data_IF_214935694086
#
_entry.id   IF_214935694086
#
_cell.length_a   1.000
_cell.length_b   1.000
_cell.length_c   1.000
_cell.angle_alpha   90.00
_cell.angle_beta   90.00
_cell.angle_gamma   90.00
#
_symmetry.space_group_name_H-M   'P 1'
#
loop_
_entity.id
_entity.type
_entity.pdbx_description
1 polymer ?
#
# COMPACT_ATOMS: atom_id res chain seq x y z
N UNK A 1 11.80 7.57 42.75
CA UNK A 1 12.68 8.95 42.82
C UNK A 1 12.31 9.99 41.23
N UNK A 2 12.21 11.09 41.90
CA UNK A 2 11.98 11.78 40.33
C UNK A 2 13.29 12.32 40.29
N UNK A 3 13.85 11.66 39.06
CA UNK A 3 15.38 12.72 38.13
C UNK A 3 14.69 13.54 37.90
N UNK A 4 16.13 14.40 38.08
CA UNK A 4 16.11 15.75 37.14
C UNK A 4 15.70 16.04 35.40
N UNK A 5 15.16 16.63 34.92
CA UNK A 5 15.08 16.67 33.59
C UNK A 5 16.00 16.77 32.75
N UNK A 6 17.69 17.14 33.06
CA UNK A 6 18.78 17.03 32.56
C UNK A 6 19.24 15.69 32.58
N UNK A 7 18.99 14.57 33.46
CA UNK A 7 19.48 13.34 33.91
C UNK A 7 18.27 12.37 32.87
N UNK A 8 17.29 13.08 32.64
CA UNK A 8 15.96 12.23 31.59
C UNK A 8 16.66 12.65 30.16
N UNK A 9 16.58 13.66 29.76
CA UNK A 9 16.81 14.16 28.64
C UNK A 9 18.22 13.10 28.00
N UNK A 10 19.46 13.52 28.86
CA UNK A 10 20.53 12.42 28.34
C UNK A 10 20.51 11.00 28.56
N UNK A 11 19.64 10.24 29.54
CA UNK A 11 19.33 8.98 29.08
C UNK A 11 18.62 8.60 28.40
N UNK A 12 17.40 9.94 27.89
CA UNK A 12 16.71 9.15 26.17
C UNK A 12 17.76 9.58 25.13
N UNK A 13 18.04 11.14 24.86
CA UNK A 13 19.26 10.69 23.90
C UNK A 13 20.30 9.64 23.30
N UNK A 14 20.69 9.37 25.01
CA UNK A 14 21.70 8.05 25.02
C UNK A 14 21.07 6.95 24.56
N UNK A 15 20.17 6.65 24.52
CA UNK A 15 19.57 5.33 24.36
C UNK A 15 18.95 5.36 22.92
N UNK A 16 17.84 6.45 22.56
CA UNK A 16 17.45 6.65 21.18
C UNK A 16 18.05 5.67 19.95
N UNK A 17 19.54 5.95 20.06
CA UNK A 17 20.79 5.47 19.48
C UNK A 17 20.95 3.69 19.65
N UNK A 18 20.48 2.86 20.62
CA UNK A 18 20.38 1.89 20.72
C UNK A 18 19.46 1.16 19.91
N UNK A 19 18.53 1.68 19.15
CA UNK A 19 17.60 1.09 18.45
C UNK A 19 18.21 0.62 16.86
N UNK A 20 18.00 -0.56 16.68
CA UNK A 20 18.44 -1.09 15.47
C UNK A 20 16.83 -1.02 14.09
N UNK A 21 16.61 0.65 13.62
CA UNK A 21 15.97 0.88 12.59
C UNK A 21 15.87 1.24 11.09
N UNK A 22 15.29 0.85 10.70
CA UNK A 22 15.39 1.40 8.81
C UNK A 22 15.33 2.93 9.18
N UNK A 23 14.41 3.64 9.45
CA UNK A 23 14.45 5.40 9.46
C UNK A 23 14.50 5.83 10.43
N UNK A 24 14.39 6.89 10.34
CA UNK A 24 14.30 7.86 11.76
C UNK A 24 12.74 8.50 11.87
N UNK A 25 11.96 7.78 11.59
CA UNK A 25 10.07 8.02 11.62
C UNK A 25 9.79 7.78 13.24
N UNK A 26 10.27 6.74 13.83
CA UNK A 26 9.49 5.89 14.87
C UNK A 26 10.77 6.82 16.38
N UNK A 27 12.20 7.76 15.89
CA UNK A 27 12.62 8.48 17.09
C UNK A 27 11.92 9.06 18.05
N UNK A 28 10.97 9.79 17.51
CA UNK A 28 9.92 10.61 18.18
C UNK A 28 9.52 9.81 19.54
N UNK A 29 8.39 8.42 18.86
CA UNK A 29 8.17 7.17 20.11
C UNK A 29 8.84 6.99 20.52
N UNK A 30 10.02 6.71 20.69
CA UNK A 30 11.00 5.95 21.61
C UNK A 30 11.30 7.01 22.31
N UNK A 31 11.48 8.48 21.97
CA UNK A 31 12.11 9.05 22.70
C UNK A 31 10.77 9.44 24.00
N UNK A 32 9.65 9.58 23.49
CA UNK A 32 8.04 9.62 24.30
C UNK A 32 8.33 8.05 25.39
N UNK A 33 8.59 7.31 24.74
CA UNK A 33 8.14 5.67 25.20
C UNK A 33 9.56 5.76 26.40
N UNK A 34 10.47 6.54 26.02
CA UNK A 34 11.80 6.37 27.10
C UNK A 34 11.82 7.22 28.07
N UNK A 35 11.02 8.42 27.86
CA UNK A 35 10.37 9.19 29.08
C UNK A 35 9.48 8.80 29.60
N UNK A 36 8.33 8.14 29.57
CA UNK A 36 7.60 7.42 30.36
C UNK A 36 8.21 6.02 30.98
N UNK A 37 9.36 5.50 30.72
CA UNK A 37 10.07 4.94 31.89
C UNK A 37 10.63 5.28 32.54
N UNK A 38 11.20 6.55 32.49
CA UNK A 38 12.20 7.21 33.34
C UNK A 38 10.70 7.40 34.66
N UNK A 39 10.21 8.16 34.14
CA UNK A 39 8.59 8.29 35.04
C UNK A 39 7.62 7.48 36.07
N UNK A 40 8.23 5.92 34.99
CA UNK A 40 7.61 4.56 36.05
C UNK A 40 8.70 4.20 36.76
N UNK A 41 10.02 4.31 37.27
CA UNK A 41 11.37 4.50 37.70
C UNK A 41 12.20 3.70 37.57
N UNK A 42 12.33 3.59 35.70
CA UNK A 42 13.33 3.00 35.48
C UNK A 42 14.56 3.21 35.52
N UNK A 43 15.72 2.06 35.90
CA UNK A 43 17.07 2.76 36.76
C UNK A 43 17.68 3.17 35.57
N UNK A 44 18.27 4.55 35.08
CA UNK A 44 18.79 5.22 34.16
C UNK A 44 20.45 4.61 33.87
N UNK A 45 21.25 3.90 35.08
CA UNK A 45 21.78 3.18 34.35
C UNK A 45 21.74 1.95 33.36
N UNK A 46 20.60 1.26 33.47
CA UNK A 46 20.15 0.07 32.58
C UNK A 46 19.73 0.30 31.15
N UNK A 47 20.54 0.23 30.41
CA UNK A 47 20.04 0.68 28.71
C UNK A 47 18.87 -0.05 28.25
N UNK A 48 18.96 0.50 27.70
CA UNK A 48 17.30 0.13 26.53
C UNK A 48 18.00 0.05 25.37
N UNK A 49 17.14 -0.83 24.33
CA UNK A 49 17.20 -0.93 23.60
C UNK A 49 15.97 -1.76 22.67
N UNK A 50 16.43 -1.65 20.97
CA UNK A 50 15.33 -2.31 20.59
C UNK A 50 15.33 -2.91 18.95
N UNK A 51 14.56 -3.18 18.12
CA UNK A 51 14.98 -3.10 16.67
C UNK A 51 13.53 -2.75 16.16
N UNK A 52 13.62 -2.84 14.89
CA UNK A 52 12.51 -3.52 13.80
C UNK A 52 12.37 -4.54 14.13
N UNK A 53 10.97 -5.23 13.61
CA UNK A 53 10.77 -6.58 13.55
C UNK A 53 9.08 -6.40 13.12
N UNK A 54 8.78 -7.16 12.07
CA UNK A 54 7.69 -7.23 11.07
C UNK A 54 7.14 -6.00 10.78
N UNK A 55 7.64 -4.59 10.53
CA UNK A 55 7.25 -3.58 10.47
C UNK A 55 6.86 -2.94 11.49
N UNK A 56 7.24 -3.28 12.88
CA UNK A 56 6.57 -3.19 14.08
C UNK A 56 7.89 -2.36 15.13
N UNK A 57 7.93 -1.80 15.85
CA UNK A 57 9.57 -1.35 16.86
C UNK A 57 8.71 -2.77 17.42
N UNK A 58 10.10 -2.92 18.20
CA UNK A 58 10.39 -3.98 19.52
C UNK A 58 11.56 -3.77 20.50
N UNK A 59 11.20 -3.41 21.63
CA UNK A 59 11.88 -2.92 23.01
C UNK A 59 12.29 -4.22 23.73
N UNK A 60 13.24 -4.32 24.29
CA UNK A 60 14.06 -5.38 24.99
C UNK A 60 14.18 -4.36 26.23
N UNK A 61 13.57 -4.88 27.51
CA UNK A 61 14.00 -4.10 28.79
C UNK A 61 13.28 -5.37 29.80
N UNK A 62 14.23 -5.55 30.66
CA UNK A 62 13.76 -6.26 31.62
C UNK A 62 14.40 -5.80 33.11
N UNK A 63 13.64 -5.71 33.93
CA UNK A 63 13.86 -5.29 35.62
C UNK A 63 13.90 -6.67 36.15
N UNK A 64 14.23 -6.62 37.77
CA UNK A 64 14.14 -7.28 38.87
C UNK A 64 13.03 -7.71 39.44
N UNK A 65 12.32 -6.16 39.28
CA UNK A 65 11.41 -5.71 40.32
C UNK A 65 9.95 -5.99 39.01
N UNK A 66 9.33 -6.91 40.11
CA UNK A 66 8.04 -7.44 39.04
C UNK A 66 6.85 -6.29 39.04
N UNK A 67 6.01 -5.31 39.57
CA UNK A 67 5.43 -4.18 39.86
C UNK A 67 6.31 -3.44 38.92
N UNK A 68 7.25 -2.98 38.45
CA UNK A 68 7.76 -2.18 37.50
C UNK A 68 7.97 -3.16 35.89
N UNK A 69 8.64 -4.05 36.01
CA UNK A 69 8.28 -5.02 34.90
C UNK A 69 6.77 -4.41 34.19
N UNK A 70 5.64 -4.97 34.98
CA UNK A 70 4.34 -4.86 34.34
C UNK A 70 4.14 -3.42 33.63
N UNK A 71 4.47 -2.35 34.47
CA UNK A 71 4.09 -0.78 33.96
C UNK A 71 4.71 -0.53 32.99
N UNK A 72 6.41 -1.17 32.74
CA UNK A 72 7.26 -1.26 31.42
C UNK A 72 6.90 -1.97 30.60
N UNK A 73 5.87 -2.94 30.61
CA UNK A 73 5.56 -3.93 29.30
C UNK A 73 4.08 -3.22 29.38
N UNK A 74 3.37 -1.98 30.10
CA UNK A 74 2.35 -2.13 29.16
C UNK A 74 2.51 -0.53 28.58
N UNK A 75 4.06 0.01 28.99
CA UNK A 75 4.53 1.27 28.33
C UNK A 75 4.84 0.89 26.63
N UNK A 76 5.84 -0.50 26.74
CA UNK A 76 5.91 -0.73 25.30
C UNK A 76 4.85 -1.42 24.38
N UNK A 77 3.84 -1.68 24.85
CA UNK A 77 3.32 -2.67 24.34
C UNK A 77 2.03 -1.17 23.94
N UNK A 78 1.97 -0.21 24.52
CA UNK A 78 1.57 1.23 23.89
C UNK A 78 2.44 1.34 22.31
N UNK A 79 3.55 1.67 22.95
CA UNK A 79 4.86 2.41 21.86
C UNK A 79 4.87 1.28 20.55
N UNK A 80 4.56 0.25 21.01
CA UNK A 80 4.51 -1.17 19.54
C UNK A 80 3.10 -0.73 18.78
N UNK A 81 2.10 -0.52 19.59
CA UNK A 81 1.05 -0.42 18.88
C UNK A 81 1.24 0.53 18.07
N UNK A 82 1.50 1.67 18.85
CA UNK A 82 1.88 3.03 18.04
C UNK A 82 2.60 3.10 16.36
N UNK A 83 3.62 2.08 16.71
CA UNK A 83 5.11 2.11 15.69
C UNK A 83 4.12 1.32 14.17
N UNK A 84 3.55 0.66 14.27
CA UNK A 84 2.39 -0.26 13.34
C UNK A 84 1.35 1.30 12.50
N UNK A 85 1.61 2.41 13.09
CA UNK A 85 0.26 3.35 12.88
C UNK A 85 1.57 4.46 12.25
N UNK A 86 2.49 3.98 11.98
CA UNK A 86 3.51 5.70 12.07
C UNK A 86 4.75 5.12 10.95
N UNK A 87 5.06 6.08 9.98
CA UNK A 87 5.64 5.25 9.18
C UNK A 87 7.42 5.32 9.78
N UNK A 88 8.36 4.62 9.72
CA UNK A 88 9.19 4.03 10.15
C UNK A 88 10.33 5.19 9.44
N UNK A 89 10.10 5.52 8.59
CA UNK A 89 10.79 6.83 7.72
C UNK A 89 10.97 8.07 7.97
N UNK A 90 9.64 8.83 8.14
CA UNK A 90 9.43 10.20 8.45
C UNK A 90 8.74 9.77 9.69
N UNK A 91 7.77 9.14 10.17
CA UNK A 91 7.21 9.44 11.64
C UNK A 91 5.41 10.32 10.59
N UNK A 92 5.24 10.22 9.85
CA UNK A 92 3.91 10.56 9.25
C UNK A 92 3.28 9.30 9.40
N UNK A 93 1.66 9.32 9.33
CA UNK A 93 0.84 8.46 9.53
C UNK A 93 1.11 7.62 9.06
N UNK A 94 0.88 5.96 9.26
CA UNK A 94 1.77 5.15 8.21
C UNK A 94 0.66 3.52 8.52
N UNK A 95 0.69 2.76 7.33
CA UNK A 95 -0.15 1.59 7.26
C UNK A 95 1.44 0.60 7.27
N UNK A 96 0.71 -0.77 7.75
CA UNK A 96 1.40 -1.86 7.38
C UNK A 96 1.33 -2.51 5.78
N UNK A 97 2.82 -2.64 5.28
CA UNK A 97 2.79 -3.07 3.98
C UNK A 97 3.99 -3.67 3.80
N UNK A 98 3.69 -4.29 2.30
CA UNK A 98 4.99 -5.77 1.94
C UNK A 98 5.59 -4.91 1.24
N UNK A 99 6.91 -4.61 0.75
CA UNK A 99 7.75 -4.06 0.43
C UNK A 99 9.11 -5.28 -0.42
N UNK A 100 9.43 -5.79 -1.16
CA UNK A 100 9.99 -6.84 -1.78
C UNK A 100 9.98 -8.26 -0.83
N UNK A 101 8.72 -8.44 -0.38
CA UNK A 101 8.66 -10.00 0.75
C UNK A 101 8.85 -9.16 2.02
N UNK A 102 8.81 -7.81 2.63
CA UNK A 102 9.22 -7.34 4.17
C UNK A 102 7.96 -6.63 4.40
N UNK A 103 7.91 -7.02 5.58
CA UNK A 103 6.70 -6.51 6.25
C UNK A 103 7.77 -4.72 6.71
N UNK A 104 6.94 -3.90 6.07
CA UNK A 104 7.46 -2.67 6.77
C UNK A 104 6.14 -1.39 7.13
N UNK A 105 6.23 -0.23 7.62
CA UNK A 105 5.45 0.49 8.07
C UNK A 105 5.87 1.58 7.48
N UNK A 106 4.96 1.98 6.34
CA UNK A 106 5.03 3.11 5.64
C UNK A 106 4.26 4.18 5.40
N UNK A 107 4.29 5.38 4.78
CA UNK A 107 3.13 6.52 4.69
C UNK A 107 2.75 6.38 3.19
N UNK A 108 1.96 6.22 2.28
CA UNK A 108 1.81 6.27 0.94
C UNK A 108 3.03 6.73 0.27
N UNK A 109 3.67 8.17 0.67
CA UNK A 109 4.63 9.05 -0.02
C UNK A 109 5.42 7.89 0.02
N UNK A 110 6.07 6.99 1.11
CA UNK A 110 7.17 6.33 1.37
C UNK A 110 6.91 4.90 -0.13
N UNK A 111 5.83 4.07 0.46
CA UNK A 111 5.55 3.04 -0.10
C UNK A 111 5.63 3.26 -1.36
N UNK A 112 5.02 4.46 -2.43
CA UNK A 112 5.35 4.20 -3.46
C UNK A 112 6.15 4.20 -4.09
N UNK A 113 7.15 4.93 -3.55
CA UNK A 113 8.74 4.85 -3.76
C UNK A 113 9.38 3.49 -4.11
N UNK A 114 8.79 2.65 -3.58
CA UNK A 114 8.81 1.07 -3.60
C UNK A 114 8.44 -0.14 -4.30
N UNK A 115 6.94 0.97 -4.87
CA UNK A 115 6.37 0.15 -5.71
C UNK A 115 6.62 0.70 -7.35
N UNK A 116 6.66 -0.16 -8.06
CA UNK A 116 6.75 -0.39 -9.79
C UNK A 116 5.50 0.36 -10.52
N UNK A 117 5.83 1.78 -10.01
CA UNK A 117 4.76 2.62 -11.14
C UNK A 117 5.26 3.08 -12.46
N UNK A 118 4.74 2.55 -13.42
CA UNK A 118 4.94 2.74 -14.98
C UNK A 118 4.40 4.56 -14.88
N UNK A 119 5.19 5.37 -15.65
CA UNK A 119 4.92 6.49 -16.61
C UNK A 119 5.39 6.78 -17.61
N UNK A 120 4.94 7.45 -18.20
CA UNK A 120 4.80 7.72 -19.88
C UNK A 120 4.94 9.20 -19.86
N UNK A 121 6.20 9.27 -20.61
CA UNK A 121 6.10 11.01 -20.87
C UNK A 121 6.69 11.25 -22.45
N UNK A 122 5.81 11.71 -22.85
CA UNK A 122 5.64 11.15 -24.83
C UNK A 122 5.82 10.18 -25.03
N UNK A 123 6.76 10.06 -25.88
CA UNK A 123 6.88 8.81 -26.58
C UNK A 123 8.23 7.96 -25.22
N UNK A 124 8.47 8.29 -24.16
CA UNK A 124 9.55 7.66 -23.15
C UNK A 124 8.94 6.84 -22.29
N UNK A 125 8.87 5.44 -21.58
CA UNK A 125 8.45 5.14 -20.52
C UNK A 125 9.50 4.64 -19.40
N UNK A 126 9.14 4.93 -18.35
CA UNK A 126 9.80 4.64 -17.48
C UNK A 126 9.37 4.03 -16.70
N UNK A 127 9.81 3.13 -15.40
CA UNK A 127 9.59 2.21 -14.26
C UNK A 127 9.99 3.33 -13.11
N UNK A 128 9.35 4.10 -12.09
CA UNK A 128 9.51 5.03 -11.38
C UNK A 128 10.09 5.91 -12.10
N UNK A 129 11.73 5.99 -11.88
CA UNK A 129 12.37 7.08 -12.28
C UNK A 129 13.43 6.48 -13.65
N UNK A 130 13.36 4.99 -13.69
CA UNK A 130 14.51 4.27 -14.23
C UNK A 130 13.45 4.16 -15.74
N UNK A 131 14.25 4.79 -16.67
CA UNK A 131 14.32 5.09 -18.19
C UNK A 131 13.98 3.24 -18.49
N UNK A 132 12.38 2.87 -19.54
CA UNK A 132 12.84 1.22 -19.60
C UNK A 132 12.84 1.12 -21.24
N UNK A 133 12.11 1.83 -21.85
CA UNK A 133 12.06 2.34 -23.11
C UNK A 133 11.24 3.33 -23.84
N UNK A 134 11.46 3.15 -25.12
CA UNK A 134 10.55 4.25 -26.37
C UNK A 134 9.64 3.76 -26.62
N UNK A 135 8.01 3.49 -27.01
CA UNK A 135 7.27 3.25 -27.43
C UNK A 135 7.33 3.30 -28.86
N UNK A 136 8.28 4.18 -29.44
CA UNK A 136 8.53 4.09 -30.99
C UNK A 136 9.73 2.89 -31.11
N UNK A 137 10.41 2.21 -29.99
CA UNK A 137 11.28 1.13 -30.67
C UNK A 137 10.64 -0.48 -30.52
N UNK A 138 9.40 -0.17 -30.07
CA UNK A 138 9.11 -1.53 -29.55
C UNK A 138 8.42 -2.44 -30.97
N UNK A 139 9.30 -3.72 -31.01
CA UNK A 139 9.44 -5.02 -32.33
C UNK A 139 8.42 -5.35 -32.41
N UNK A 140 7.66 -5.65 -31.26
CA UNK A 140 6.31 -6.65 -31.06
C UNK A 140 6.21 -6.83 -29.33
N UNK A 141 4.81 -7.28 -29.32
CA UNK A 141 4.23 -7.21 -27.65
C UNK A 141 3.87 -8.85 -27.25
N UNK A 142 3.97 -9.33 -26.56
CA UNK A 142 3.66 -10.53 -26.68
C UNK A 142 3.07 -10.58 -25.29
N UNK A 143 2.01 -11.67 -25.02
CA UNK A 143 0.82 -11.23 -23.83
C UNK A 143 -0.05 -12.81 -23.08
N UNK A 144 1.52 -13.19 -22.36
CA UNK A 144 1.35 -14.71 -22.31
C UNK A 144 0.10 -14.95 -21.39
N UNK A 145 -0.04 -14.43 -20.56
CA UNK A 145 -1.25 -14.61 -18.99
C UNK A 145 -2.29 -13.63 -19.71
N UNK A 146 -3.37 -13.89 -21.08
CA UNK A 146 -4.64 -12.93 -20.81
C UNK A 146 -4.25 -11.95 -20.71
N UNK A 147 -3.98 -10.93 -21.27
CA UNK A 147 -3.63 -9.89 -20.97
C UNK A 147 -2.98 -9.25 -19.35
N UNK A 148 -3.09 -9.90 -18.57
CA UNK A 148 -2.69 -9.71 -16.93
C UNK A 148 -1.43 -9.48 -17.48
N UNK A 149 -0.39 -9.91 -18.22
CA UNK A 149 0.55 -8.70 -18.12
C UNK A 149 1.38 -8.78 -19.74
N UNK A 150 2.24 -7.97 -20.07
CA UNK A 150 2.72 -7.98 -21.59
C UNK A 150 4.46 -8.31 -21.21
N UNK A 151 4.53 -8.64 -22.37
CA UNK A 151 6.12 -8.99 -22.61
C UNK A 151 6.47 -8.20 -23.93
N UNK A 152 7.20 -6.51 -24.07
CA UNK A 152 7.58 -5.92 -24.94
C UNK A 152 8.99 -6.11 -25.18
N UNK A 153 9.00 -6.73 -26.91
CA UNK A 153 10.56 -6.92 -27.40
C UNK A 153 10.87 -5.84 -27.86
N UNK A 154 11.90 -5.14 -27.82
CA UNK A 154 13.17 -4.32 -28.12
C UNK A 154 13.47 -4.55 -29.41
N UNK A 155 13.57 -3.52 -30.19
CA UNK A 155 14.78 -3.76 -31.50
C UNK A 155 16.45 -3.99 -31.17
N UNK A 156 16.82 -4.92 -30.88
CA UNK A 156 17.72 -5.26 -30.75
C UNK A 156 18.49 -5.55 -29.50
N UNK A 157 16.84 -6.26 -28.66
CA UNK A 157 17.26 -6.90 -27.19
C UNK A 157 16.85 -8.51 -27.31
N UNK A 158 17.86 -9.28 -26.76
CA UNK A 158 17.45 -10.81 -26.52
C UNK A 158 16.40 -10.96 -25.53
N UNK A 159 16.14 -10.26 -24.37
CA UNK A 159 15.73 -10.23 -23.15
C UNK A 159 14.28 -8.94 -23.52
N UNK A 160 12.71 -9.79 -23.38
CA UNK A 160 11.73 -8.88 -23.36
C UNK A 160 11.59 -8.06 -22.07
N UNK A 161 10.99 -7.08 -21.77
CA UNK A 161 10.68 -6.09 -20.98
C UNK A 161 9.17 -7.08 -20.03
N UNK A 162 9.21 -7.48 -19.00
CA UNK A 162 7.95 -7.68 -18.68
C UNK A 162 7.04 -6.83 -17.34
N UNK A 163 5.98 -6.77 -17.51
CA UNK A 163 4.69 -5.55 -17.08
C UNK A 163 3.48 -6.50 -16.92
N UNK A 164 3.59 -6.01 -15.71
CA UNK A 164 1.34 -7.07 -15.25
C UNK A 164 0.90 -5.59 -14.93
N UNK A 165 -0.50 -6.04 -14.81
CA UNK A 165 -1.82 -5.69 -13.58
C UNK A 165 -1.43 -4.84 -12.33
N UNK A 166 -0.13 -5.55 -11.93
CA UNK A 166 0.20 -4.93 -10.54
C UNK A 166 0.84 -3.46 -10.65
N UNK A 167 1.75 -3.52 -11.93
CA UNK A 167 1.76 -2.18 -11.94
C UNK A 167 1.68 -1.06 -12.02
N UNK A 168 0.94 -0.43 -11.54
CA UNK A 168 0.06 0.80 -11.83
C UNK A 168 0.34 1.54 -12.91
N UNK A 169 -0.43 2.08 -13.65
CA UNK A 169 -0.70 2.67 -14.76
C UNK A 169 -0.48 1.13 -16.25
N UNK A 170 -0.17 -0.14 -15.39
CA UNK A 170 -0.25 -0.81 -16.75
C UNK A 170 -1.41 -0.75 -17.85
N UNK A 171 -2.57 -0.33 -17.63
CA UNK A 171 -3.92 -0.42 -18.89
C UNK A 171 -3.60 0.78 -19.26
N UNK A 172 -2.45 2.18 -19.01
CA UNK A 172 -2.19 3.13 -19.11
C UNK A 172 -1.49 3.07 -20.59
N UNK A 173 -0.40 1.99 -19.89
CA UNK A 173 0.36 1.88 -21.23
C UNK A 173 0.14 0.80 -22.38
N UNK A 174 -0.94 -0.05 -21.72
CA UNK A 174 -1.59 -1.51 -22.58
C UNK A 174 -1.89 0.10 -24.37
N UNK A 175 -3.23 0.80 -23.55
CA UNK A 175 -3.67 1.73 -24.07
C UNK A 175 -2.92 2.90 -25.31
N UNK A 176 -1.36 2.83 -24.76
CA UNK A 176 -0.58 3.87 -25.46
C UNK A 176 0.07 3.14 -26.22
N UNK A 177 0.22 1.47 -26.37
CA UNK A 177 0.89 0.43 -27.24
C UNK A 177 0.75 1.21 -28.93
N UNK A 178 1.32 1.32 -29.73
CA UNK A 178 0.44 1.08 -31.29
C UNK A 178 -0.44 -0.53 -31.34
N UNK A 179 -1.60 -0.81 -31.73
CA UNK A 179 -1.91 -1.57 -31.82
C UNK A 179 -1.56 -2.85 -32.78
N UNK A 180 -0.97 -2.22 -33.81
CA UNK A 180 -0.38 -3.19 -34.65
C UNK A 180 1.18 -4.07 -34.68
N UNK A 181 1.38 -4.11 -32.90
CA UNK A 181 2.49 -4.41 -32.24
C UNK A 181 2.20 -5.96 -31.66
N UNK A 182 0.82 -5.92 -31.19
CA UNK A 182 -0.01 -7.19 -30.53
C UNK A 182 -0.21 -7.83 -32.10
N UNK A 183 -0.48 -9.18 -31.53
CA UNK A 183 -1.32 -10.80 -32.40
C UNK A 183 -3.08 -9.82 -32.80
N UNK A 184 -3.10 -10.50 -34.17
CA UNK A 184 -4.84 -10.08 -34.58
C UNK A 184 -5.59 -10.30 -33.79
N UNK A 185 -5.61 -11.63 -32.93
CA UNK A 185 -6.56 -12.09 -31.95
C UNK A 185 -6.56 -10.70 -31.00
N UNK A 186 -5.72 -10.15 -30.42
CA UNK A 186 -5.39 -9.34 -29.35
C UNK A 186 -5.69 -8.09 -29.79
N UNK A 187 -4.89 -7.46 -30.62
CA UNK A 187 -5.31 -6.05 -31.26
C UNK A 187 -7.12 -5.98 -31.33
N UNK A 188 -7.93 -6.60 -31.87
CA UNK A 188 -9.48 -6.83 -31.00
C UNK A 188 -9.95 -6.24 -30.31
N UNK A 189 -9.46 -7.59 -29.41
CA UNK A 189 -9.50 -7.61 -28.34
C UNK A 189 -9.44 -5.99 -27.14
N UNK A 190 -8.03 -5.68 -27.62
CA UNK A 190 -7.83 -4.23 -26.93
C UNK A 190 -8.54 -3.13 -27.14
N UNK A 191 -8.84 -3.36 -28.38
CA UNK A 191 -9.44 -2.05 -29.22
C UNK A 191 -10.89 -2.22 -28.06
N UNK A 192 -12.03 -3.26 -28.60
CA UNK A 192 -12.92 -3.61 -27.78
C UNK A 192 -13.30 -3.07 -26.20
N UNK A 193 -11.92 -3.49 -25.36
CA UNK A 193 -11.81 -3.05 -23.80
C UNK A 193 -11.85 -1.67 -23.77
N UNK A 194 -11.65 -0.98 -24.41
CA UNK A 194 -11.25 0.55 -24.46
C UNK A 194 -12.15 1.51 -25.24
N UNK A 195 -13.05 0.56 -26.07
CA UNK A 195 -14.39 1.03 -26.68
C UNK A 195 -15.26 1.22 -25.61
N UNK A 196 -14.86 -0.12 -24.93
CA UNK A 196 -16.73 -0.53 -24.65
C UNK A 196 -16.45 -0.40 -23.07
N UNK A 197 -15.69 0.43 -22.17
CA UNK A 197 -15.37 0.43 -21.11
C UNK A 197 -16.89 0.58 -19.82
N UNK A 198 -17.40 0.28 -19.33
CA UNK A 198 -18.38 0.49 -18.19
C UNK A 198 -18.16 1.60 -17.11
N UNK A 199 -18.97 2.11 -16.01
CA UNK A 199 -18.86 2.52 -15.08
C UNK A 199 -18.65 1.37 -13.96
N UNK A 200 -18.16 1.21 -12.98
CA UNK A 200 -17.87 0.49 -12.14
C UNK A 200 -18.34 0.87 -11.02
N UNK A 201 -19.61 0.31 -10.39
CA UNK A 201 -20.40 1.31 -8.92
C UNK A 201 -20.11 1.14 -8.02
N UNK A 202 -18.51 -0.02 -8.10
CA UNK A 202 -18.14 -0.54 -6.68
C UNK A 202 -16.74 0.81 -6.34
N UNK A 203 -15.85 0.80 -7.38
CA UNK A 203 -15.11 1.97 -7.12
C UNK A 203 -15.22 3.44 -7.92
N UNK A 204 -16.39 3.76 -8.55
CA UNK A 204 -16.58 4.47 -9.40
C UNK A 204 -15.57 5.08 -10.52
N UNK A 205 -14.71 4.24 -11.25
CA UNK A 205 -14.38 4.57 -11.96
C UNK A 205 -14.82 3.65 -13.69
N UNK A 206 -14.65 4.23 -15.23
CA UNK A 206 -15.07 3.86 -15.78
C UNK A 206 -13.64 2.67 -16.58
N UNK A 207 -14.36 1.41 -15.84
CA UNK A 207 -12.96 0.55 -16.01
C UNK A 207 -13.40 -0.62 -15.64
N UNK A 208 -14.92 -0.94 -15.82
CA UNK A 208 -15.60 -2.47 -16.23
C UNK A 208 -15.48 -3.08 -17.40
N UNK A 209 -15.31 -3.86 -17.68
CA UNK A 209 -15.26 -4.63 -18.78
C UNK A 209 -15.62 -6.83 -18.60
N UNK A 210 -16.34 -6.76 -19.32
CA UNK A 210 -17.34 -8.13 -18.94
C UNK A 210 -17.57 -8.32 -17.95
N UNK A 211 -16.43 -9.39 -16.69
CA UNK A 211 -16.63 -10.16 -15.92
C UNK A 211 -16.28 -9.17 -15.06
N UNK A 212 -15.20 -8.44 -14.72
CA UNK A 212 -14.55 -7.52 -13.62
C UNK A 212 -14.12 -6.00 -14.06
N UNK A 213 -13.89 -5.31 -12.88
CA UNK A 213 -13.53 -4.17 -13.14
C UNK A 213 -11.81 -4.05 -13.73
N UNK A 214 -11.38 -3.38 -14.49
CA UNK A 214 -9.82 -3.62 -14.62
C UNK A 214 -9.34 -2.97 -13.57
N UNK A 215 -9.70 -1.70 -12.79
CA UNK A 215 -9.13 -0.79 -11.86
C UNK A 215 -9.73 -1.74 -10.31
N UNK A 216 -10.51 -2.12 -9.94
CA UNK A 216 -10.76 -2.97 -8.75
C UNK A 216 -10.54 -4.20 -8.49
N UNK A 217 -10.75 -4.82 -9.55
CA UNK A 217 -10.67 -6.06 -9.68
C UNK A 217 -12.35 -6.83 -9.48
N UNK A 218 -12.84 -6.15 -8.78
CA UNK A 218 -14.18 -6.71 -8.37
C UNK A 218 -15.19 -6.81 -9.72
N UNK A 219 -15.80 -7.80 -9.21
CA UNK A 219 -17.22 -8.47 -9.98
C UNK A 219 -18.20 -7.45 -10.34
N UNK A 220 -19.21 -7.33 -11.29
CA UNK A 220 -20.47 -6.63 -11.28
C UNK A 220 -21.38 -7.78 -10.70
N UNK A 221 -22.58 -6.82 -9.98
CA UNK A 221 -23.54 -7.45 -9.99
C UNK A 221 -23.86 -8.37 -11.13
N UNK A 222 -24.39 -9.75 -10.70
CA UNK A 222 -25.44 -10.55 -11.34
C UNK A 222 -26.21 -11.45 -10.39
N UNK A 223 -27.46 -11.56 -10.88
CA UNK A 223 -28.23 -12.10 -10.64
C UNK A 223 -28.12 -13.64 -9.67
N UNK A 224 -26.83 -14.37 -10.27
CA UNK A 224 -26.30 -15.32 -9.42
C UNK A 224 -26.06 -15.03 -8.00
N UNK A 225 -25.91 -14.34 -7.39
CA UNK A 225 -25.30 -13.90 -6.14
C UNK A 225 -26.54 -13.34 -5.55
N UNK A 226 -27.77 -13.75 -5.60
CA UNK A 226 -28.75 -13.69 -4.91
C UNK A 226 -29.17 -14.85 -3.64
N UNK A 227 -28.47 -15.70 -4.11
CA UNK A 227 -28.24 -16.81 -2.82
C UNK A 227 -27.01 -16.25 -1.58
N UNK A 228 -26.47 -14.83 -2.08
CA UNK A 228 -25.73 -14.65 -0.91
C UNK A 228 -25.90 -13.19 -0.57
N UNK A 229 -26.83 -12.55 -1.31
CA UNK A 229 -26.96 -10.88 -0.93
C UNK A 229 -28.56 -10.67 -1.02
N UNK A 230 -29.23 -9.80 -0.08
CA UNK A 230 -30.89 -9.22 -0.80
C UNK A 230 -30.61 -8.96 -1.90
N UNK A 231 -30.30 -7.73 -2.09
CA UNK A 231 -30.10 -7.56 -3.58
C UNK A 231 -28.79 -6.70 -3.93
N UNK A 232 -28.69 -5.91 -5.74
CA UNK A 232 -27.89 -5.34 -6.08
C UNK A 232 -26.88 -4.18 -5.03
N UNK A 233 -27.91 -3.53 -4.05
CA UNK A 233 -27.69 -2.19 -3.49
C UNK A 233 -26.53 -2.79 -2.52
N UNK A 234 -27.29 -3.96 -1.63
CA UNK A 234 -26.37 -4.57 -0.52
C UNK A 234 -24.99 -5.29 -0.87
N UNK A 235 -24.93 -5.99 -1.82
CA UNK A 235 -23.54 -6.04 -2.78
C UNK A 235 -22.72 -5.04 -2.92
N UNK A 236 -23.11 -4.36 -3.83
CA UNK A 236 -22.38 -2.95 -3.72
C UNK A 236 -21.82 -2.49 -2.95
N UNK A 237 -22.71 -2.17 -1.66
CA UNK A 237 -22.29 -1.61 -0.62
C UNK A 237 -21.06 -2.21 0.09
N UNK A 238 -21.44 -3.17 0.26
CA UNK A 238 -20.29 -4.29 0.97
C UNK A 238 -19.25 -4.52 0.05
N UNK A 239 -19.31 -4.61 -1.34
CA UNK A 239 -17.95 -4.23 -2.09
C UNK A 239 -17.65 -2.74 -1.91
N UNK A 240 -18.27 -1.43 -2.12
CA UNK A 240 -17.28 -0.46 -1.46
C UNK A 240 -16.86 -0.74 0.20
N UNK A 241 -17.25 -1.42 0.99
CA UNK A 241 -16.60 -1.04 2.38
C UNK A 241 -15.54 -1.95 2.15
N UNK A 242 -15.83 -3.04 1.85
CA UNK A 242 -13.86 -3.83 1.86
C UNK A 242 -13.26 -3.13 0.40
N UNK A 243 -13.18 -2.48 -0.42
CA UNK A 243 -12.71 -1.34 -0.97
C UNK A 243 -11.67 -0.49 -0.61
N UNK A 244 -12.87 0.15 0.82
CA UNK A 244 -12.64 0.98 1.67
C UNK A 244 -11.50 0.78 2.66
N UNK A 245 -11.84 -0.34 3.31
CA UNK A 245 -10.96 -1.10 4.14
C UNK A 245 -9.52 -1.17 3.69
N UNK A 246 -9.66 -1.44 2.01
CA UNK A 246 -7.60 -1.83 1.53
C UNK A 246 -6.84 -2.39 2.48
N UNK A 247 -6.86 -3.28 2.62
CA UNK A 247 -5.97 -4.50 3.78
C UNK A 247 -4.10 -3.96 2.78
N UNK A 248 -4.44 -4.18 1.64
CA UNK A 248 -3.36 -4.38 0.87
C UNK A 248 -2.90 -2.87 0.44
N UNK A 249 -3.29 -2.15 1.06
CA UNK A 249 -3.68 -0.39 0.53
C UNK A 249 -2.68 -0.25 -1.42
N UNK A 250 -3.96 -1.39 -1.95
CA UNK A 250 -4.18 -1.35 -3.20
C UNK A 250 -5.00 0.15 -4.25
N UNK A 251 -6.07 0.73 -3.25
CA UNK A 251 -6.54 1.52 -3.52
C UNK A 251 -6.23 3.08 -3.19
N UNK A 252 -5.17 3.26 -2.10
CA UNK A 252 -4.64 3.71 -1.51
C UNK A 252 -3.54 4.24 -3.08
N UNK A 253 -2.93 3.45 -3.30
CA UNK A 253 -1.41 3.29 -4.05
C UNK A 253 -2.21 3.93 -5.75
N UNK A 254 -3.46 3.27 -6.00
CA UNK A 254 -4.02 3.25 -7.23
C UNK A 254 -4.51 4.77 -7.44
N UNK A 255 -4.67 5.20 -6.01
CA UNK A 255 -5.64 6.63 -6.46
C UNK A 255 -4.70 7.66 -6.11
N UNK A 256 -3.13 7.29 -5.52
CA UNK A 256 -2.17 8.22 -5.72
C UNK A 256 -1.63 8.48 -6.96
N UNK A 257 -1.29 7.55 -8.15
CA UNK A 257 -0.77 7.17 -8.69
C UNK A 257 -1.42 6.43 -10.64
N UNK A 258 -1.96 5.80 -10.18
CA UNK A 258 -3.32 4.98 -11.38
C UNK A 258 -3.71 6.25 -12.44
N UNK A 259 -3.47 6.62 -13.13
CA UNK A 259 -4.01 7.16 -14.31
C UNK A 259 -4.83 6.40 -15.28
N UNK A 260 -4.72 4.84 -15.46
CA UNK A 260 -5.43 4.04 -16.28
C UNK A 260 -7.05 4.43 -16.73
N UNK A 261 -7.59 5.31 -15.73
CA UNK A 261 -9.10 4.86 -15.77
C UNK A 261 -9.87 6.21 -15.55
N UNK A 262 -10.55 6.87 -15.98
CA UNK A 262 -11.52 7.99 -15.58
C UNK A 262 -12.29 8.06 -14.51
N UNK A 263 -12.47 8.81 -13.38
CA UNK A 263 -13.57 8.72 -12.25
C UNK A 263 -14.92 9.51 -13.28
N UNK A 264 -15.97 8.21 -12.65
CA UNK A 264 -17.56 8.44 -13.27
C UNK A 264 -18.13 9.57 -12.29
N UNK A 265 -18.95 10.68 -12.85
CA UNK A 265 -19.69 11.58 -12.39
C UNK A 265 -20.49 11.21 -11.36
N UNK A 266 -21.15 10.19 -11.70
CA UNK A 266 -22.96 9.65 -10.98
C UNK A 266 -21.88 8.86 -10.06
N UNK A 267 -20.67 8.43 -9.51
CA UNK A 267 -20.42 7.53 -8.47
C UNK A 267 -20.75 7.90 -7.49
N UNK A 268 -21.49 7.18 -6.53
CA UNK A 268 -21.72 7.57 -5.15
C UNK A 268 -21.35 6.29 -4.05
N UNK A 269 -21.07 6.50 -2.69
CA UNK A 269 -21.00 5.58 -1.79
C UNK A 269 -21.74 5.24 -1.13
N UNK A 270 -22.64 4.05 -0.86
CA UNK A 270 -23.41 3.81 -0.28
C UNK A 270 -23.74 3.26 1.10
N UNK A 271 -22.50 3.79 1.69
CA UNK A 271 -23.05 3.58 3.21
C UNK A 271 -22.42 4.77 3.53
N UNK A 272 -22.64 5.21 5.26
CA UNK A 272 -21.96 5.73 6.02
C UNK A 272 -20.94 5.35 6.99
N UNK A 273 -20.47 6.26 7.62
CA UNK A 273 -18.96 6.09 8.39
C UNK A 273 -19.27 5.30 9.31
N UNK A 274 -20.70 5.39 10.48
CA UNK A 274 -21.60 4.66 11.07
C UNK A 274 -21.12 2.79 10.90
N UNK A 275 -22.10 2.93 9.61
CA UNK A 275 -22.29 1.35 8.80
C UNK A 275 -20.81 0.96 8.51
N UNK A 276 -19.93 1.28 8.39
CA UNK A 276 -18.62 1.45 7.91
C UNK A 276 -17.83 0.75 9.29
N UNK A 277 -17.98 1.28 10.25
CA UNK A 277 -17.10 1.23 11.48
C UNK A 277 -17.78 -0.03 11.91
N UNK A 278 -19.01 -0.32 12.09
CA UNK A 278 -19.89 -1.64 12.29
C UNK A 278 -19.51 -2.72 11.80
N UNK A 279 -19.53 -2.79 10.16
CA UNK A 279 -18.54 -3.32 8.99
C UNK A 279 -17.47 -3.82 10.05
N UNK A 280 -16.37 -2.86 9.90
CA UNK A 280 -14.67 -3.17 10.19
C UNK A 280 -14.94 -4.03 11.02
N UNK A 281 -15.64 -4.24 12.39
CA UNK A 281 -15.91 -5.24 13.54
C UNK A 281 -16.21 -6.15 12.93
N UNK A 282 -15.99 -6.80 12.03
CA UNK A 282 -16.46 -8.38 11.80
C UNK A 282 -15.23 -8.97 10.85
N UNK A 283 -13.88 -7.69 10.59
CA UNK A 283 -12.64 -8.44 10.28
C UNK A 283 -11.82 -8.59 10.87
#
# INVERSE_FOLDING_TARGET
MKYSKQETDQFVEANVLNFQLNGTGWHQLIRDMLYEFCLAGWNLNNKVGGKEKFGGLRCYSLSEDDPLNNEIKKIITKYEALSVKTCEICGSAGKLRVVNGWDVTLCINHYIEDVDVIYIKGDTVFLNDRFLFKLSEIKKVETPNSFKGIRVCLSGDEKPISLNTGNPNYYLLLRSIPLHLFSEEYRHKIRLIFENLKDCEICGYKALWEEHCLRCNDEPWRDSLLDDYEDKTEYVKQSQMLLRMDQDSYEEVANFCDRSFEKTENYRILFNDDEFEEFEKDW
#
